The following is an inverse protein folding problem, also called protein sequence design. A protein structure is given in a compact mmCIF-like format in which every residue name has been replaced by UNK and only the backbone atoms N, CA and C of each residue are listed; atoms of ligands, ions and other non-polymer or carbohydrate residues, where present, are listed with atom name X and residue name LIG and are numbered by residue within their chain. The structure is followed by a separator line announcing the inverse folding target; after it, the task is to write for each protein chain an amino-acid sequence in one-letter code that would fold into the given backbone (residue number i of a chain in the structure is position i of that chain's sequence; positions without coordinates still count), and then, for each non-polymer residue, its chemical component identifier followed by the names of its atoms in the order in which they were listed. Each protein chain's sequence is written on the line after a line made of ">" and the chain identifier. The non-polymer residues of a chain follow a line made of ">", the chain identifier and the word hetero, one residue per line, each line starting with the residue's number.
data_IF_219163967044
#
_entry.id   IF_219163967044
#
_cell.length_a   1.000
_cell.length_b   1.000
_cell.length_c   1.000
_cell.angle_alpha   90.00
_cell.angle_beta   90.00
_cell.angle_gamma   90.00
#
_symmetry.space_group_name_H-M   'P 1'
#
loop_
_entity.id
_entity.type
_entity.pdbx_description
1 polymer ?
#
# COMPACT_ATOMS: atom_id res chain seq x y z
N UNK A 1 -0.87 21.25 -23.78
CA UNK A 1 -1.28 20.88 -22.79
C UNK A 1 -2.47 20.56 -22.64
N UNK A 2 -3.47 19.87 -22.15
CA UNK A 2 -4.90 20.46 -21.83
C UNK A 2 -4.73 21.10 -20.50
N UNK A 3 -5.80 22.00 -20.26
CA UNK A 3 -5.88 23.09 -18.87
C UNK A 3 -5.51 22.07 -18.16
N UNK A 4 -5.34 22.74 -16.61
CA UNK A 4 -4.98 21.92 -15.23
C UNK A 4 -5.87 22.46 -14.25
N UNK A 5 -7.57 23.77 -14.81
CA UNK A 5 -8.33 24.15 -14.03
C UNK A 5 -9.33 23.04 -13.82
N UNK A 6 -9.74 23.10 -12.69
CA UNK A 6 -10.82 22.12 -11.82
C UNK A 6 -11.75 21.49 -12.83
N UNK A 7 -12.51 22.55 -13.49
CA UNK A 7 -13.54 22.29 -14.35
C UNK A 7 -13.14 21.73 -15.51
N UNK A 8 -12.41 21.75 -16.05
CA UNK A 8 -11.39 20.72 -17.11
C UNK A 8 -10.51 19.53 -16.91
N UNK A 9 -10.04 19.31 -15.58
CA UNK A 9 -9.71 18.25 -14.65
C UNK A 9 -10.58 17.36 -14.75
N UNK A 10 -12.18 17.83 -13.97
CA UNK A 10 -13.29 16.92 -14.12
C UNK A 10 -14.01 16.39 -15.39
N UNK A 11 -13.54 17.28 -16.46
CA UNK A 11 -14.10 16.59 -17.83
C UNK A 11 -13.31 15.97 -18.58
N UNK A 12 -12.19 16.65 -18.13
CA UNK A 12 -11.18 15.68 -19.23
C UNK A 12 -10.74 14.38 -18.49
N UNK A 13 -11.05 14.25 -17.62
CA UNK A 13 -10.36 12.83 -16.05
C UNK A 13 -8.85 12.89 -16.46
N UNK A 14 -8.30 14.12 -16.85
CA UNK A 14 -7.21 13.99 -17.04
C UNK A 14 -6.47 15.43 -16.56
N UNK A 15 -4.84 15.08 -15.34
CA UNK A 15 -4.22 15.90 -14.76
C UNK A 15 -2.80 15.96 -13.92
N UNK A 16 -1.74 16.71 -14.48
CA UNK A 16 -0.57 16.82 -13.05
C UNK A 16 -1.34 17.12 -11.79
N UNK A 17 0.37 16.58 -10.68
CA UNK A 17 -0.13 17.00 -9.52
C UNK A 17 -0.72 18.35 -9.45
N UNK A 18 -0.68 19.72 -9.70
CA UNK A 18 -1.50 20.27 -9.54
C UNK A 18 -2.89 20.54 -9.65
N UNK A 19 -3.09 20.07 -10.75
CA UNK A 19 -4.26 19.72 -10.95
C UNK A 19 -5.19 18.95 -10.42
N UNK A 20 -4.80 17.64 -9.92
CA UNK A 20 -5.57 16.97 -8.81
C UNK A 20 -5.50 17.70 -7.22
N UNK A 21 -4.54 18.60 -7.12
CA UNK A 21 -4.76 19.35 -6.01
C UNK A 21 -5.69 20.36 -6.04
N UNK A 22 -5.89 21.39 -6.78
CA UNK A 22 -7.04 21.87 -7.41
C UNK A 22 -7.93 21.73 -7.69
N UNK A 23 -8.49 20.81 -8.16
CA UNK A 23 -9.48 19.88 -8.59
C UNK A 23 -10.10 19.47 -6.86
N UNK A 24 -9.71 18.90 -5.82
CA UNK A 24 -9.62 18.21 -4.75
C UNK A 24 -9.91 19.40 -4.02
N UNK A 25 -9.32 20.57 -3.94
CA UNK A 25 -9.81 21.79 -3.38
C UNK A 25 -10.87 22.12 -3.38
N UNK A 26 -11.42 22.33 -4.63
CA UNK A 26 -12.94 22.80 -5.21
C UNK A 26 -13.66 22.23 -4.84
N UNK A 27 -13.63 20.34 -4.86
CA UNK A 27 -14.93 19.99 -4.25
C UNK A 27 -15.12 19.61 -3.14
N UNK A 28 -13.80 19.98 -2.14
CA UNK A 28 -13.83 19.93 -0.82
C UNK A 28 -14.35 21.06 0.07
N UNK A 29 -14.08 22.33 -1.09
CA UNK A 29 -15.08 23.55 -0.49
C UNK A 29 -15.84 23.30 -0.67
N UNK A 30 -16.69 23.10 -1.69
CA UNK A 30 -18.39 23.13 -1.91
C UNK A 30 -18.81 21.73 -0.67
N UNK A 31 -17.42 20.75 -0.41
CA UNK A 31 -18.49 19.92 0.87
C UNK A 31 -18.22 20.09 2.03
N UNK A 32 -18.43 21.97 1.87
CA UNK A 32 -17.68 22.46 3.15
C UNK A 32 -16.74 22.15 4.24
N UNK A 33 -15.80 21.46 3.39
CA UNK A 33 -14.59 21.46 3.82
C UNK A 33 -13.60 22.95 4.00
N UNK A 34 -12.50 22.91 4.77
CA UNK A 34 -11.74 24.09 4.54
C UNK A 34 -10.67 23.43 3.86
N UNK A 35 -10.02 23.96 2.94
CA UNK A 35 -8.88 22.67 2.19
C UNK A 35 -7.82 24.12 1.41
N UNK A 36 -6.61 23.43 1.41
CA UNK A 36 -5.23 24.54 1.20
C UNK A 36 -4.64 23.73 0.33
N UNK A 37 -4.15 24.20 -1.28
CA UNK A 37 -2.94 23.14 -1.98
C UNK A 37 -1.35 23.76 -1.31
N UNK A 38 -1.03 22.73 -1.14
CA UNK A 38 0.55 22.59 -1.04
C UNK A 38 1.12 22.24 -1.68
N UNK A 39 2.32 23.40 -2.03
CA UNK A 39 3.45 22.68 -3.19
C UNK A 39 5.02 22.49 -2.50
N UNK A 40 5.48 21.64 -2.78
CA UNK A 40 6.78 21.85 -2.41
C UNK A 40 7.61 20.36 -3.24
N UNK A 41 8.53 19.49 -2.12
CA UNK A 41 9.38 18.33 -3.15
C UNK A 41 8.46 17.20 -2.66
N UNK A 42 8.49 16.06 -3.74
CA UNK A 42 8.08 14.89 -3.34
C UNK A 42 9.59 13.68 -3.60
N UNK A 43 9.09 12.72 -2.44
CA UNK A 43 9.95 11.58 -3.24
C UNK A 43 9.53 10.76 -3.63
N UNK A 44 9.09 10.87 -5.28
CA UNK A 44 7.94 10.32 -6.01
C UNK A 44 8.79 9.57 -7.19
N UNK A 45 8.00 9.43 -8.67
CA UNK A 45 9.22 8.44 -9.63
C UNK A 45 10.45 9.66 -9.93
N UNK A 46 11.25 8.59 -10.26
CA UNK A 46 12.76 9.82 -10.36
C UNK A 46 13.76 10.28 -9.24
N UNK A 47 13.09 10.28 -7.91
CA UNK A 47 13.63 10.88 -6.85
C UNK A 47 15.24 10.18 -6.94
N UNK A 48 16.07 10.91 -6.35
CA UNK A 48 17.45 10.62 -6.23
C UNK A 48 17.95 10.96 -4.60
N UNK A 49 18.27 10.06 -3.84
CA UNK A 49 19.23 10.29 -2.59
C UNK A 49 20.27 11.71 -2.91
N UNK A 50 20.41 12.79 -2.02
CA UNK A 50 20.84 14.13 -2.20
C UNK A 50 20.73 14.68 -3.38
N UNK A 51 19.68 14.38 -4.41
CA UNK A 51 18.81 15.79 -5.17
C UNK A 51 19.38 17.09 -4.76
N UNK A 52 18.99 18.60 -5.25
CA UNK A 52 19.18 19.38 -4.70
C UNK A 52 17.20 19.52 -4.45
N UNK A 53 17.40 20.49 -3.46
CA UNK A 53 15.63 21.16 -3.52
C UNK A 53 14.95 21.60 -4.85
N UNK A 54 14.14 20.94 -4.87
CA UNK A 54 13.31 21.20 -6.46
C UNK A 54 11.79 21.22 -6.27
N UNK A 55 11.01 21.94 -6.56
CA UNK A 55 9.23 22.09 -6.19
C UNK A 55 9.31 21.49 -7.52
N UNK A 56 8.48 19.66 -7.08
CA UNK A 56 8.36 19.00 -7.99
C UNK A 56 6.92 18.40 -8.31
N UNK A 57 6.05 18.56 -6.95
CA UNK A 57 5.03 18.21 -6.33
C UNK A 57 3.79 19.40 -5.77
N UNK A 58 2.52 18.20 -5.76
CA UNK A 58 1.74 19.52 -4.93
C UNK A 58 0.46 18.12 -4.99
N UNK A 59 -0.19 18.85 -3.79
CA UNK A 59 -0.71 18.52 -2.92
C UNK A 59 -1.97 18.88 -1.79
N UNK A 60 -2.99 18.35 -1.31
CA UNK A 60 -3.60 19.15 -0.08
C UNK A 60 -3.52 19.18 1.44
N UNK A 61 -3.52 20.09 2.22
CA UNK A 61 -4.20 20.04 3.49
C UNK A 61 -5.71 20.91 3.75
N UNK A 62 -6.19 19.55 4.51
CA UNK A 62 -7.43 19.58 4.79
C UNK A 62 -7.99 20.16 6.32
N UNK A 63 -8.57 21.18 6.50
CA UNK A 63 -9.06 21.27 7.97
C UNK A 63 -10.06 20.08 8.64
N UNK A 64 -9.18 19.19 9.44
CA UNK A 64 -10.34 18.29 10.56
C UNK A 64 -10.63 18.97 12.07
N UNK A 65 -11.53 18.60 12.31
CA UNK A 65 -12.02 18.90 13.75
C UNK A 65 -10.54 18.77 15.02
N UNK A 66 -9.41 17.63 14.46
CA UNK A 66 -8.79 17.38 15.15
C UNK A 66 -7.20 17.88 14.57
N UNK A 67 -7.13 18.91 13.68
CA UNK A 67 -6.38 19.25 13.21
C UNK A 67 -5.94 19.06 11.14
N UNK A 68 -4.92 20.22 10.84
CA UNK A 68 -4.46 19.53 9.91
C UNK A 68 -4.38 18.74 9.23
N UNK A 69 -4.60 17.89 8.31
CA UNK A 69 -4.51 16.80 7.51
C UNK A 69 -4.18 16.84 6.24
N UNK A 70 -2.85 15.97 5.80
CA UNK A 70 -2.79 15.72 4.96
C UNK A 70 -3.27 14.66 3.30
N UNK A 71 -3.59 14.95 1.99
CA UNK A 71 -3.97 14.76 1.01
C UNK A 71 -2.93 14.59 -0.10
N UNK A 72 -3.15 13.50 -0.78
CA UNK A 72 -2.33 13.50 -2.03
C UNK A 72 -3.26 12.95 -3.02
N UNK A 73 -3.93 13.07 -3.75
CA UNK A 73 -5.34 12.59 -4.70
C UNK A 73 -4.32 12.21 -6.16
N UNK A 74 -3.21 12.67 -6.24
CA UNK A 74 -2.12 12.68 -8.01
C UNK A 74 -1.71 11.02 -7.02
N UNK A 75 -1.00 11.00 -6.22
CA UNK A 75 -0.31 9.50 -5.91
C UNK A 75 -1.19 8.59 -5.46
N UNK A 76 -2.31 9.12 -5.02
CA UNK A 76 -3.34 8.13 -4.60
C UNK A 76 -4.22 7.72 -5.14
N UNK A 77 -4.18 8.04 -7.00
CA UNK A 77 -5.01 7.60 -8.14
C UNK A 77 -4.21 7.00 -8.59
N UNK A 78 -3.17 6.27 -8.64
CA UNK A 78 -1.74 5.67 -9.23
C UNK A 78 -0.60 5.66 -9.90
N UNK A 79 0.05 5.38 -10.82
CA UNK A 79 1.48 5.92 -11.20
C UNK A 79 1.59 5.72 -12.62
N UNK A 80 2.62 6.05 -12.75
CA UNK A 80 3.27 6.26 -14.29
C UNK A 80 4.48 4.91 -14.62
N UNK A 81 4.23 4.45 -15.47
CA UNK A 81 5.24 3.21 -15.96
C UNK A 81 6.75 3.89 -16.01
N UNK A 82 8.09 3.13 -16.16
CA UNK A 82 8.90 3.44 -16.77
C UNK A 82 9.00 3.97 -18.24
N UNK A 83 10.02 4.46 -18.69
CA UNK A 83 10.75 4.80 -20.26
C UNK A 83 10.74 3.63 -20.98
N UNK A 84 10.28 3.80 -22.10
CA UNK A 84 10.14 4.65 -22.99
C UNK A 84 8.43 4.91 -23.11
N UNK A 85 7.61 4.36 -23.22
CA UNK A 85 6.18 4.32 -22.90
C UNK A 85 5.48 4.71 -21.60
N UNK A 86 5.95 5.66 -21.24
CA UNK A 86 4.69 5.99 -19.84
C UNK A 86 3.60 5.60 -19.95
N UNK A 87 3.10 4.74 -18.91
CA UNK A 87 1.49 4.11 -19.22
C UNK A 87 1.14 4.56 -17.79
N UNK A 88 -0.34 5.14 -17.70
CA UNK A 88 -0.81 5.62 -16.69
C UNK A 88 -1.79 4.48 -16.07
N UNK A 89 -0.98 3.60 -14.77
CA UNK A 89 -1.96 2.40 -14.18
C UNK A 89 -2.65 3.46 -12.98
N UNK A 90 -4.09 3.05 -13.17
CA UNK A 90 -5.00 3.97 -12.37
C UNK A 90 -4.71 2.28 -10.84
N UNK A 91 -4.62 2.85 -9.59
CA UNK A 91 -4.12 2.22 -8.45
C UNK A 91 -4.83 3.21 -7.14
N UNK A 92 -5.55 2.72 -6.89
CA UNK A 92 -5.91 3.34 -5.47
C UNK A 92 -5.32 3.02 -4.40
N UNK A 93 -4.13 3.95 -4.18
CA UNK A 93 -3.44 3.54 -2.93
C UNK A 93 -4.09 5.19 -1.61
N UNK A 94 -4.84 4.15 -0.40
CA UNK A 94 -5.07 4.46 0.22
C UNK A 94 -4.20 5.56 1.11
N UNK A 95 -2.82 5.14 1.42
CA UNK A 95 -2.13 5.67 2.59
C UNK A 95 -1.75 6.76 2.04
N UNK A 96 -2.14 7.39 0.79
CA UNK A 96 -2.01 9.16 0.16
C UNK A 96 -3.54 9.60 0.78
N UNK A 97 -4.40 8.83 1.60
CA UNK A 97 -5.45 9.79 2.28
C UNK A 97 -5.42 9.82 3.20
N UNK A 98 -4.68 8.59 4.04
CA UNK A 98 -5.05 8.28 5.74
C UNK A 98 -3.71 8.40 6.49
N UNK A 99 -2.86 8.36 5.76
CA UNK A 99 -1.57 8.15 6.49
C UNK A 99 -1.89 9.49 7.41
N UNK A 100 -1.15 9.51 8.54
CA UNK A 100 -0.51 10.37 9.47
C UNK A 100 0.22 11.55 9.09
N UNK A 101 0.29 13.08 9.23
CA UNK A 101 1.31 13.97 8.77
C UNK A 101 2.80 13.53 8.97
N UNK A 102 3.18 12.77 9.89
CA UNK A 102 4.70 12.57 10.34
C UNK A 102 5.08 11.44 9.11
N UNK A 103 3.98 10.52 8.92
CA UNK A 103 4.80 9.56 7.53
C UNK A 103 4.49 9.86 6.27
N UNK A 104 2.72 10.77 6.29
CA UNK A 104 3.25 11.52 4.81
C UNK A 104 4.27 12.07 4.70
N UNK A 105 5.10 13.08 6.02
CA UNK A 105 6.08 14.10 5.58
C UNK A 105 7.29 13.40 4.98
N UNK A 106 7.46 12.35 5.08
CA UNK A 106 8.52 10.93 5.09
C UNK A 106 8.99 11.61 3.37
N UNK A 107 7.82 11.70 1.99
CA UNK A 107 7.99 11.44 1.15
C UNK A 107 7.48 13.11 0.29
N UNK A 108 6.97 14.05 1.18
CA UNK A 108 6.25 15.01 1.33
C UNK A 108 6.72 16.07 1.76
N UNK A 109 7.74 17.26 1.57
CA UNK A 109 8.37 18.25 2.13
C UNK A 109 7.74 19.25 1.36
N UNK A 110 7.04 20.33 2.05
CA UNK A 110 6.49 21.36 1.91
C UNK A 110 7.58 22.75 1.87
N UNK A 111 7.30 23.40 0.30
CA UNK A 111 7.95 24.81 0.56
C UNK A 111 7.82 25.58 1.50
N UNK A 112 6.03 26.17 2.18
CA UNK A 112 6.46 26.46 3.03
C UNK A 112 6.52 25.88 4.27
N UNK A 113 6.83 25.69 5.00
CA UNK A 113 7.57 24.47 6.43
C UNK A 113 6.28 24.81 7.05
N UNK A 114 5.41 25.40 7.56
CA UNK A 114 4.73 25.57 7.97
C UNK A 114 3.41 24.43 7.87
N UNK A 115 3.51 23.96 6.70
CA UNK A 115 2.10 22.96 5.99
C UNK A 115 3.16 21.70 6.30
N UNK A 116 4.10 21.49 7.10
CA UNK A 116 4.40 20.20 7.29
C UNK A 116 3.00 19.60 8.22
N UNK A 117 2.67 19.98 9.39
CA UNK A 117 1.80 19.83 9.90
C UNK A 117 1.90 18.45 10.36
N UNK A 118 3.24 18.38 11.05
CA UNK A 118 3.44 17.43 11.98
C UNK A 118 3.06 17.17 13.23
N UNK A 119 2.84 15.74 14.05
CA UNK A 119 2.05 15.71 15.06
C UNK A 119 2.79 15.44 16.19
N UNK A 120 4.16 15.40 16.06
CA UNK A 120 5.37 16.25 17.26
C UNK A 120 5.80 17.37 17.32
N UNK A 121 5.04 18.55 16.53
CA UNK A 121 4.96 19.60 16.43
C UNK A 121 6.48 20.18 16.11
N UNK A 122 7.26 19.20 15.71
CA UNK A 122 9.15 19.60 15.05
C UNK A 122 8.28 20.04 13.44
N UNK A 123 9.66 21.02 13.01
CA UNK A 123 9.11 21.28 12.36
C UNK A 123 10.85 21.36 11.36
N UNK A 124 10.91 20.28 10.75
CA UNK A 124 12.29 19.23 9.86
C UNK A 124 12.80 20.01 8.59
N UNK A 125 14.36 19.99 8.59
CA UNK A 125 14.78 20.93 7.25
C UNK A 125 15.06 20.06 6.16
N UNK A 126 15.31 20.69 5.37
CA UNK A 126 16.22 20.14 4.31
C UNK A 126 16.81 18.66 4.31
N UNK A 127 17.58 18.69 5.04
CA UNK A 127 18.84 18.13 5.45
C UNK A 127 18.31 16.30 5.84
N UNK A 128 17.30 17.36 7.00
CA UNK A 128 16.69 16.00 7.95
C UNK A 128 15.82 14.96 6.73
N UNK A 129 14.99 15.78 6.05
CA UNK A 129 13.75 15.03 5.10
C UNK A 129 15.36 14.14 4.27
N UNK A 130 16.04 14.46 3.84
CA UNK A 130 16.76 13.82 2.37
C UNK A 130 17.85 12.64 3.03
N UNK A 131 18.12 12.75 4.36
CA UNK A 131 18.46 11.52 4.77
C UNK A 131 17.46 10.62 5.30
N UNK A 132 18.41 9.06 4.64
CA UNK A 132 17.09 8.13 4.71
C UNK A 132 16.92 7.85 6.23
N UNK A 133 15.35 7.37 6.40
CA UNK A 133 15.92 7.06 7.99
C UNK A 133 16.24 5.17 8.16
N UNK A 134 17.23 5.31 8.92
CA UNK A 134 18.00 4.55 9.01
C UNK A 134 17.35 3.39 10.20
N UNK A 135 16.22 3.69 10.44
CA UNK A 135 15.01 2.53 10.66
C UNK A 135 14.13 1.58 10.07
N UNK A 136 14.28 2.35 8.75
CA UNK A 136 13.27 1.14 7.61
C UNK A 136 13.72 0.34 6.99
N UNK A 137 13.06 -1.17 7.03
CA UNK A 137 13.76 -2.11 6.68
C UNK A 137 13.24 -1.86 4.75
N UNK A 138 13.93 -2.39 4.24
CA UNK A 138 13.63 -2.43 2.49
C UNK A 138 12.03 -2.41 2.41
N UNK A 139 11.09 -1.63 1.41
CA UNK A 139 10.11 -1.92 1.16
C UNK A 139 10.13 -3.58 0.45
N UNK A 140 9.09 -3.88 1.22
CA UNK A 140 8.68 -5.34 1.32
C UNK A 140 8.70 -5.28 -0.64
N UNK A 141 9.42 -5.92 -1.28
CA UNK A 141 9.27 -6.20 -2.56
C UNK A 141 8.01 -8.04 -2.67
N UNK A 142 7.15 -7.39 -2.80
CA UNK A 142 5.81 -8.50 -3.19
C UNK A 142 5.76 -7.87 -4.36
N UNK A 143 6.00 -9.07 -5.84
CA UNK A 143 4.96 -9.25 -6.87
C UNK A 143 3.47 -8.99 -6.78
N UNK A 144 3.17 -8.06 -7.42
CA UNK A 144 1.38 -7.23 -7.39
C UNK A 144 0.61 -7.85 -6.56
N UNK A 145 0.61 -9.89 -6.19
CA UNK A 145 -0.74 -10.59 -5.26
C UNK A 145 -1.42 -9.60 -4.51
N UNK A 146 -0.45 -9.02 -3.60
CA UNK A 146 -1.23 -8.48 -2.11
C UNK A 146 -1.66 -6.84 -2.78
N UNK A 147 -1.45 -6.80 -3.47
CA UNK A 147 -2.25 -5.76 -4.24
C UNK A 147 -4.30 -6.05 -4.93
N UNK A 148 -3.63 -7.07 -5.64
CA UNK A 148 -4.87 -7.64 -6.32
C UNK A 148 -5.99 -7.86 -5.14
N UNK A 149 -5.59 -8.37 -4.10
CA UNK A 149 -6.36 -8.48 -2.69
C UNK A 149 -6.50 -7.17 -2.27
N UNK A 150 -6.18 -5.90 -1.95
CA UNK A 150 -6.06 -4.98 -1.63
C UNK A 150 -5.39 -4.88 0.06
N UNK A 151 -4.38 -5.93 0.11
CA UNK A 151 -3.44 -6.08 1.53
C UNK A 151 -2.55 -5.19 1.76
N UNK A 152 -2.58 -4.17 2.99
CA UNK A 152 -1.87 -3.75 2.81
C UNK A 152 -0.14 -4.09 3.32
N UNK A 153 0.63 -3.83 2.59
CA UNK A 153 2.51 -3.59 3.05
C UNK A 153 2.83 -3.78 4.78
N UNK A 154 1.94 -3.28 5.22
CA UNK A 154 2.21 -2.37 6.86
C UNK A 154 1.93 -3.61 7.18
N UNK A 155 0.75 -4.24 7.02
CA UNK A 155 -0.29 -5.42 7.91
C UNK A 155 0.76 -7.09 7.63
N UNK A 156 1.56 -6.89 6.60
CA UNK A 156 2.78 -8.15 6.24
C UNK A 156 3.45 -8.55 7.61
N UNK A 157 3.52 -9.40 7.93
CA UNK A 157 4.55 -9.81 9.00
C UNK A 157 4.93 -11.62 8.19
N UNK A 158 6.28 -11.39 8.70
CA UNK A 158 7.47 -10.79 9.21
C UNK A 158 7.46 -9.55 8.18
N UNK A 159 7.81 -8.32 8.82
CA UNK A 159 8.00 -7.15 7.82
C UNK A 159 9.20 -7.28 7.61
N UNK A 160 9.80 -8.07 7.06
CA UNK A 160 11.46 -7.85 6.25
C UNK A 160 11.07 -9.52 5.03
N UNK A 161 12.56 -8.71 4.24
CA UNK A 161 12.76 -9.08 2.72
C UNK A 161 13.23 -10.13 2.59
N UNK A 162 13.73 -10.46 3.83
CA UNK A 162 15.21 -12.17 4.21
C UNK A 162 14.98 -12.42 5.50
N UNK A 163 14.65 -13.78 4.67
CA UNK A 163 13.57 -14.66 6.21
C UNK A 163 14.76 -15.25 6.96
N UNK A 164 16.08 -15.51 5.88
CA UNK A 164 17.24 -16.17 6.73
C UNK A 164 16.88 -16.16 8.21
N UNK A 165 17.68 -14.92 8.60
CA UNK A 165 17.21 -14.56 10.01
C UNK A 165 16.45 -15.64 10.64
N UNK A 166 15.32 -15.87 10.65
CA UNK A 166 14.31 -16.95 11.44
C UNK A 166 14.47 -18.86 10.74
N UNK A 167 15.73 -18.94 9.63
CA UNK A 167 15.58 -20.24 9.21
C UNK A 167 15.94 -21.45 10.67
N UNK A 168 15.39 -22.46 10.55
CA UNK A 168 14.94 -23.47 11.57
C UNK A 168 14.37 -22.62 13.01
N UNK A 169 13.11 -21.87 12.80
CA UNK A 169 12.34 -21.28 13.67
C UNK A 169 11.14 -21.36 13.39
N UNK A 170 10.30 -21.59 14.23
CA UNK A 170 8.62 -21.06 14.21
C UNK A 170 8.68 -19.93 13.94
N UNK A 171 8.01 -19.49 12.94
CA UNK A 171 7.65 -18.33 12.62
C UNK A 171 6.27 -18.26 11.67
N UNK A 172 5.32 -16.43 12.16
CA UNK A 172 4.07 -16.54 11.89
C UNK A 172 4.09 -15.65 10.91
N UNK A 173 4.04 -16.15 9.55
CA UNK A 173 3.40 -15.45 8.38
C UNK A 173 1.82 -14.77 8.40
N UNK A 174 1.57 -13.22 8.32
CA UNK A 174 -0.01 -13.14 7.88
C UNK A 174 0.15 -11.77 6.71
N UNK A 175 -1.22 -11.81 6.59
CA UNK A 175 -1.06 -10.68 5.91
C UNK A 175 -2.70 -9.87 5.59
N UNK A 176 -3.06 -8.65 5.73
CA UNK A 176 -4.40 -8.20 5.97
C UNK A 176 -5.00 -7.05 5.13
N UNK A 177 -5.81 -6.78 5.49
CA UNK A 177 -6.69 -5.21 4.62
C UNK A 177 -6.19 -4.38 5.46
N UNK A 178 -5.82 -2.69 5.10
CA UNK A 178 -5.55 -1.70 5.44
C UNK A 178 -6.20 -1.25 6.96
N UNK A 179 -7.44 -1.79 7.17
CA UNK A 179 -8.16 -1.47 8.06
C UNK A 179 -9.37 -2.19 8.14
N UNK A 180 -9.71 -2.16 9.57
CA UNK A 180 -10.72 -3.70 9.69
C UNK A 180 -12.27 -3.01 9.41
N UNK A 181 -12.47 -1.54 8.71
CA UNK A 181 -13.39 -1.62 8.24
C UNK A 181 -13.64 -1.69 6.63
N UNK A 182 -12.58 -1.69 5.75
CA UNK A 182 -12.72 -2.50 4.76
C UNK A 182 -13.31 -3.97 4.74
N UNK A 183 -14.79 -4.15 4.78
CA UNK A 183 -15.23 -5.30 4.04
C UNK A 183 -14.79 -5.54 2.52
N UNK A 184 -14.03 -6.49 2.33
CA UNK A 184 -13.56 -7.24 1.28
C UNK A 184 -15.22 -7.96 1.51
N UNK A 185 -16.00 -8.17 0.28
CA UNK A 185 -17.58 -8.92 -0.09
C UNK A 185 -17.39 -10.17 0.10
N UNK A 186 -15.94 -10.79 0.03
CA UNK A 186 -15.70 -12.38 -0.70
C UNK A 186 -14.13 -12.58 0.31
N UNK A 187 -14.09 -13.77 0.64
CA UNK A 187 -13.27 -14.26 1.61
C UNK A 187 -12.48 -15.04 0.31
N UNK A 188 -11.33 -15.32 0.57
CA UNK A 188 -9.95 -16.19 -0.23
C UNK A 188 -9.45 -17.15 -0.05
N UNK A 189 -9.60 -18.35 -0.42
CA UNK A 189 -8.23 -19.33 0.45
C UNK A 189 -6.78 -19.64 -0.74
N UNK A 190 -6.12 -18.87 0.59
CA UNK A 190 -4.88 -18.38 0.80
C UNK A 190 -3.96 -19.64 1.45
N UNK A 191 -2.60 -19.54 0.09
CA UNK A 191 -1.86 -20.63 0.79
C UNK A 191 -0.34 -19.98 0.62
N UNK A 192 0.49 -20.04 1.98
CA UNK A 192 1.85 -20.00 1.89
C UNK A 192 2.61 -21.12 1.36
N UNK A 193 4.01 -21.05 0.34
CA UNK A 193 5.08 -21.64 0.00
C UNK A 193 5.76 -21.29 0.42
N UNK A 194 6.83 -22.02 0.69
CA UNK A 194 8.68 -21.96 1.12
C UNK A 194 9.63 -22.39 0.30
N UNK A 195 10.18 -22.42 0.03
CA UNK A 195 11.10 -22.64 -1.15
C UNK A 195 10.70 -22.53 -2.30
N UNK A 196 11.31 -23.88 -2.95
CA UNK A 196 10.86 -24.46 -4.37
C UNK A 196 9.15 -24.62 -4.42
N UNK A 197 8.52 -24.40 -5.58
CA UNK A 197 7.39 -24.98 -5.96
C UNK A 197 6.87 -26.15 -6.32
N UNK A 198 6.25 -26.54 -5.51
CA UNK A 198 6.14 -28.55 -5.59
C UNK A 198 4.78 -28.14 -4.94
N UNK A 199 4.08 -29.67 -5.18
CA UNK A 199 2.58 -30.01 -4.53
C UNK A 199 2.88 -30.17 -3.00
N UNK A 200 3.69 -30.31 -2.59
CA UNK A 200 3.80 -30.75 -1.44
C UNK A 200 4.05 -29.64 -0.22
N UNK A 201 4.23 -28.53 -0.61
CA UNK A 201 4.30 -27.63 0.28
C UNK A 201 3.84 -26.59 0.62
N UNK A 202 2.59 -26.48 -0.04
CA UNK A 202 1.13 -25.36 0.24
C UNK A 202 0.67 -25.59 1.90
N UNK A 203 0.80 -24.57 2.07
CA UNK A 203 0.25 -24.27 3.66
C UNK A 203 -0.78 -23.54 3.54
N UNK A 204 -2.17 -24.00 3.67
CA UNK A 204 -2.95 -23.23 3.56
C UNK A 204 -3.15 -22.14 4.86
N UNK A 205 -3.99 -20.91 4.83
CA UNK A 205 -3.46 -20.00 5.28
C UNK A 205 -4.96 -19.76 6.60
N UNK A 206 -4.87 -19.36 7.82
CA UNK A 206 -6.08 -19.18 8.84
C UNK A 206 -6.76 -18.18 8.01
N UNK A 207 -8.27 -17.75 8.15
CA UNK A 207 -8.77 -16.68 7.92
C UNK A 207 -9.57 -16.21 8.95
N UNK A 208 -9.80 -15.14 9.38
CA UNK A 208 -10.58 -14.37 10.63
C UNK A 208 -11.59 -14.21 10.32
N UNK A 209 -11.90 -14.35 8.37
CA UNK A 209 -13.28 -13.77 8.06
C UNK A 209 -13.79 -12.00 8.08
N UNK A 210 -12.34 -11.05 8.83
CA UNK A 210 -12.24 -10.08 8.51
C UNK A 210 -11.07 -9.25 7.52
N UNK A 211 -10.67 -10.20 7.07
CA UNK A 211 -9.77 -10.08 5.87
C UNK A 211 -8.29 -9.87 6.67
N UNK A 212 -8.32 -10.45 7.61
CA UNK A 212 -6.72 -11.11 8.35
C UNK A 212 -6.52 -12.53 7.71
N UNK A 213 -5.18 -12.99 6.98
CA UNK A 213 -5.03 -14.53 6.86
C UNK A 213 -3.47 -14.62 7.71
N UNK A 214 -3.45 -15.50 8.62
CA UNK A 214 -2.63 -16.34 9.44
C UNK A 214 -1.89 -17.45 9.20
N UNK A 215 -0.70 -17.75 9.51
CA UNK A 215 -0.23 -18.93 9.15
C UNK A 215 1.00 -19.43 10.23
N UNK A 216 0.89 -20.74 10.91
CA UNK A 216 2.70 -20.58 11.49
C UNK A 216 3.15 -21.62 11.26
N UNK A 217 4.27 -21.71 10.72
CA UNK A 217 5.19 -22.47 9.94
C UNK A 217 6.35 -22.58 10.30
N UNK A 218 7.19 -24.06 10.42
CA UNK A 218 8.33 -24.08 10.92
C UNK A 218 9.45 -23.60 9.53
N UNK A 219 10.33 -22.90 9.65
CA UNK A 219 11.12 -22.74 8.67
C UNK A 219 12.35 -23.98 8.42
N UNK A 220 12.71 -24.13 7.23
CA UNK A 220 13.41 -25.38 7.37
C UNK A 220 14.91 -24.26 7.76
N UNK A 221 16.06 -25.29 8.23
CA UNK A 221 17.25 -24.29 8.49
C UNK A 221 18.09 -24.57 6.87
N UNK A 222 18.23 -23.57 6.34
CA UNK A 222 18.33 -23.41 4.89
C UNK A 222 18.03 -21.96 4.48
N UNK A 223 19.29 -21.00 4.08
CA UNK A 223 18.88 -19.94 3.40
C UNK A 223 18.86 -19.35 2.21
N UNK A 224 18.46 -18.46 1.87
CA UNK A 224 17.97 -18.19 0.53
C UNK A 224 16.93 -18.72 0.01
N UNK A 225 15.87 -19.12 0.65
CA UNK A 225 14.30 -19.62 0.07
C UNK A 225 13.44 -18.44 0.06
N UNK A 226 12.58 -18.87 -1.21
CA UNK A 226 11.38 -17.83 -1.25
C UNK A 226 10.61 -17.50 -0.65
N UNK A 227 9.81 -16.98 -0.57
CA UNK A 227 8.23 -16.83 0.11
C UNK A 227 7.12 -16.72 -0.82
N UNK A 228 6.17 -17.60 -1.66
CA UNK A 228 5.24 -16.89 -2.40
C UNK A 228 3.90 -17.52 -1.27
N UNK A 229 3.27 -16.10 -1.84
CA UNK A 229 1.69 -16.18 -1.85
C UNK A 229 0.70 -16.85 -2.73
N UNK A 230 0.10 -17.41 -2.89
CA UNK A 230 -1.16 -18.05 -3.87
C UNK A 230 -2.59 -17.82 -3.47
N UNK A 231 -3.44 -17.97 -4.37
CA UNK A 231 -4.69 -18.37 -4.45
C UNK A 231 -4.92 -19.40 -5.37
N UNK A 232 -6.17 -20.52 -4.22
CA UNK A 232 -7.12 -20.98 -5.68
C UNK A 232 -7.48 -19.99 -6.43
N UNK A 233 -7.52 -20.73 -7.60
CA UNK A 233 -8.53 -20.04 -8.70
C UNK A 233 -9.54 -20.90 -9.14
N UNK A 234 -9.59 -21.90 -8.98
CA UNK A 234 -10.70 -22.82 -9.31
C UNK A 234 -10.84 -24.18 -8.11
N UNK A 235 -12.23 -24.53 -7.72
CA UNK A 235 -12.38 -25.56 -7.04
C UNK A 235 -13.48 -26.83 -7.20
N UNK A 236 -13.13 -27.53 -7.39
CA UNK A 236 -14.22 -28.15 -7.93
C UNK A 236 -14.93 -28.20 -9.41
N UNK A 237 -14.13 -28.05 -10.53
CA UNK A 237 -14.32 -27.45 -11.39
C UNK A 237 -15.18 -26.18 -11.73
N UNK A 238 -15.30 -25.40 -10.70
CA UNK A 238 -16.18 -24.12 -10.54
C UNK A 238 -15.03 -23.13 -9.70
N UNK A 239 -15.24 -21.81 -10.12
CA UNK A 239 -14.41 -20.46 -10.43
C UNK A 239 -14.27 -20.62 -8.05
N UNK A 240 -13.10 -20.25 -7.68
CA UNK A 240 -13.14 -20.64 -6.03
C UNK A 240 -13.65 -19.34 -5.94
N UNK A 241 -13.68 -18.26 -6.29
CA UNK A 241 -13.68 -16.90 -5.28
C UNK A 241 -15.03 -16.91 -4.48
N UNK A 242 -14.79 -16.40 -4.03
CA UNK A 242 -15.71 -16.80 -2.55
C UNK A 242 -16.00 -17.38 -1.18
N UNK A 243 -14.96 -18.79 -1.74
CA UNK A 243 -14.53 -20.11 -0.61
C UNK A 243 -14.10 -19.42 0.08
N UNK A 244 -13.83 -19.53 1.65
CA UNK A 244 -13.59 -19.22 2.76
C UNK A 244 -12.58 -20.99 3.13
N UNK A 245 -11.24 -20.46 3.49
CA UNK A 245 -10.52 -21.59 4.46
C UNK A 245 -10.98 -22.67 4.91
N UNK A 246 -12.42 -22.14 5.85
CA UNK A 246 -13.13 -23.17 6.32
C UNK A 246 -14.30 -23.68 5.67
N UNK A 247 -14.55 -23.68 4.50
CA UNK A 247 -15.43 -24.72 3.86
C UNK A 247 -14.18 -25.46 3.09
N UNK A 248 -12.84 -25.03 2.76
CA UNK A 248 -11.77 -26.24 1.96
C UNK A 248 -11.32 -26.86 3.00
N UNK A 249 -11.10 -26.33 4.22
CA UNK A 249 -10.83 -27.70 5.48
C UNK A 249 -12.16 -28.42 5.68
N UNK A 250 -13.21 -28.20 5.69
CA UNK A 250 -14.31 -29.38 6.29
C UNK A 250 -14.57 -30.13 5.31
N UNK A 251 -14.36 -30.21 4.14
CA UNK A 251 -14.53 -31.04 2.78
C UNK A 251 -13.35 -31.75 2.52
N UNK A 252 -12.19 -31.44 2.81
CA UNK A 252 -11.20 -32.37 2.47
C UNK A 252 -10.97 -33.39 3.26
N UNK A 253 -11.25 -33.06 4.79
CA UNK A 253 -11.83 -34.25 5.51
C UNK A 253 -12.82 -35.30 5.08
N UNK A 254 -13.70 -34.79 4.06
CA UNK A 254 -14.27 -35.74 3.71
C UNK A 254 -14.05 -37.12 2.75
N UNK A 255 -12.95 -36.61 2.39
CA UNK A 255 -12.42 -37.44 1.03
C UNK A 255 -11.29 -38.31 1.45
N UNK A 256 -10.46 -38.03 3.07
CA UNK A 256 -9.86 -38.86 3.35
C UNK A 256 -10.05 -39.95 4.38
N UNK A 257 -11.44 -40.37 4.26
CA UNK A 257 -12.15 -41.50 4.36
C UNK A 257 -12.84 -42.64 3.26
N UNK A 258 -11.74 -43.29 2.85
CA UNK A 258 -11.66 -44.65 2.19
C UNK A 258 -10.90 -45.39 2.45
#
# INVERSE_FOLDING_TARGET
>A
MASQGPEEVLQSGTAVCAGYAELFKKLATYAGLESKVVSGHGKGYGFSPGEPYNRNHAWNAIKMDWGWHLIDCCWGSGFIDGSPNPRYNKRLAPEHFISSPNVFGRRHFPEDSSWQCREDGRTIGWEEYMTPDQEEPEPLRYLSFGEDFGFSEKAVQPPVNNIDIFAGRRTVFSVGLPCEHMSLKEEWVLFLVIGEFSDNNWVLMGSDGRGRYRVEVELPDQRGLKVGLYRATTWKGSDAKGLSAREWQAEDLVVGEV
#
